data_IF_665526821763
#
_entry.id   IF_665526821763
#
_cell.length_a   1.000
_cell.length_b   1.000
_cell.length_c   1.000
_cell.angle_alpha   90.00
_cell.angle_beta   90.00
_cell.angle_gamma   90.00
#
_symmetry.space_group_name_H-M   'P 1'
#
loop_
_entity.id
_entity.type
_entity.pdbx_description
1 polymer ?
#
# COMPACT_ATOMS: atom_id res chain seq x y z
N UNK A 1 12.53 -15.37 -36.45
CA UNK A 1 11.86 -14.84 -36.69
C UNK A 1 10.69 -15.56 -36.69
N UNK A 2 9.54 -15.18 -35.53
CA UNK A 2 8.13 -16.35 -36.17
C UNK A 2 7.35 -15.06 -35.35
N UNK A 3 5.96 -14.76 -36.18
CA UNK A 3 5.59 -13.74 -36.07
C UNK A 3 4.45 -13.77 -35.31
N UNK A 4 4.23 -12.43 -34.43
CA UNK A 4 3.39 -12.05 -32.99
C UNK A 4 1.67 -12.17 -33.75
N UNK A 5 0.77 -12.83 -32.99
CA UNK A 5 -0.45 -13.25 -33.37
C UNK A 5 -1.83 -11.60 -32.43
N UNK A 6 -2.51 -11.18 -33.34
CA UNK A 6 -3.42 -10.18 -32.91
C UNK A 6 -4.33 -10.15 -31.96
N UNK A 7 -4.13 -9.87 -30.97
CA UNK A 7 -5.20 -9.22 -29.54
C UNK A 7 -6.73 -9.35 -30.40
N UNK A 8 -7.63 -9.66 -29.67
CA UNK A 8 -9.28 -9.35 -29.68
C UNK A 8 -10.11 -7.87 -29.07
N UNK A 9 -10.54 -7.22 -29.90
CA UNK A 9 -11.15 -6.38 -29.15
C UNK A 9 -12.33 -6.92 -28.34
N UNK A 10 -12.73 -5.22 -27.89
CA UNK A 10 -13.95 -5.13 -26.74
C UNK A 10 -15.00 -4.73 -27.62
N UNK A 11 -16.26 -5.15 -27.35
CA UNK A 11 -17.53 -4.79 -28.16
C UNK A 11 -18.18 -3.19 -27.27
N UNK A 12 -18.53 -2.61 -27.64
CA UNK A 12 -19.21 -1.21 -26.95
C UNK A 12 -20.99 -1.70 -27.05
N UNK A 13 -21.98 -0.55 -26.29
CA UNK A 13 -22.49 -0.23 -25.43
C UNK A 13 -23.79 -0.01 -25.95
N UNK A 14 -24.84 -0.24 -25.10
CA UNK A 14 -25.87 -0.37 -25.44
C UNK A 14 -27.07 -0.38 -23.40
N UNK A 15 -27.84 0.15 -23.19
CA UNK A 15 -29.07 1.28 -23.76
C UNK A 15 -29.60 1.26 -22.65
N UNK A 16 -30.40 2.66 -22.36
CA UNK A 16 -30.75 3.34 -21.21
C UNK A 16 -33.01 2.94 -21.54
N UNK A 17 -33.47 3.03 -20.57
CA UNK A 17 -34.96 3.60 -20.80
C UNK A 17 -35.03 4.13 -20.38
N UNK A 18 -35.67 5.82 -21.33
CA UNK A 18 -37.12 6.35 -21.22
C UNK A 18 -37.77 6.44 -20.32
N UNK A 19 -38.11 7.37 -19.90
CA UNK A 19 -39.45 8.27 -19.23
C UNK A 19 -40.67 7.82 -19.55
N UNK A 20 -41.56 7.59 -18.49
CA UNK A 20 -43.03 7.28 -19.01
C UNK A 20 -44.04 8.60 -18.11
N UNK A 21 -44.70 9.21 -18.82
CA UNK A 21 -45.41 10.16 -18.57
C UNK A 21 -47.32 10.07 -18.54
N UNK A 22 -47.75 9.62 -17.27
CA UNK A 22 -49.01 10.38 -17.12
C UNK A 22 -49.73 10.36 -16.11
N UNK A 23 -50.04 11.94 -15.67
CA UNK A 23 -51.30 11.81 -14.44
C UNK A 23 -52.60 11.75 -14.90
N UNK A 24 -53.71 12.11 -14.46
CA UNK A 24 -54.49 11.85 -13.37
C UNK A 24 -55.43 11.14 -12.33
N UNK A 25 -55.56 11.27 -11.40
CA UNK A 25 -57.07 11.28 -10.88
C UNK A 25 -57.22 11.61 -9.51
N UNK A 26 -57.56 12.71 -8.74
CA UNK A 26 -58.50 12.69 -7.85
C UNK A 26 -60.15 12.07 -7.70
N UNK A 27 -60.44 12.00 -6.59
CA UNK A 27 -61.69 12.55 -6.04
C UNK A 27 -61.66 12.78 -4.41
N UNK A 28 -62.10 13.95 -4.23
CA UNK A 28 -62.79 14.81 -2.59
C UNK A 28 -63.11 13.28 -1.81
N UNK A 29 -63.29 13.07 -1.02
CA UNK A 29 -63.93 12.56 0.28
C UNK A 29 -63.60 12.63 1.59
N UNK A 30 -64.86 13.55 2.02
CA UNK A 30 -65.04 13.86 3.36
C UNK A 30 -64.51 12.78 4.66
N UNK A 31 -64.43 14.08 5.72
CA UNK A 31 -63.27 13.41 6.55
C UNK A 31 -64.59 12.42 7.80
N UNK A 32 -63.58 11.65 8.84
CA UNK A 32 -64.61 10.95 10.04
C UNK A 32 -63.49 11.00 10.79
N UNK A 33 -63.95 12.08 11.95
CA UNK A 33 -62.54 12.24 12.89
C UNK A 33 -63.27 10.61 13.98
N UNK A 34 -62.58 9.68 14.06
CA UNK A 34 -62.58 9.12 15.13
C UNK A 34 -60.86 9.03 15.82
N UNK A 35 -60.64 9.62 16.78
CA UNK A 35 -59.49 9.22 17.78
C UNK A 35 -59.50 7.83 18.37
N UNK A 36 -58.57 6.82 17.71
CA UNK A 36 -58.19 5.55 18.39
C UNK A 36 -57.07 5.49 19.26
N UNK A 37 -57.40 5.15 20.13
CA UNK A 37 -56.33 5.52 21.31
C UNK A 37 -55.11 4.74 21.29
N UNK A 38 -53.91 5.31 21.55
CA UNK A 38 -52.75 4.66 21.14
C UNK A 38 -52.33 3.03 22.17
N UNK A 39 -52.69 2.58 21.83
CA UNK A 39 -51.84 1.29 22.36
C UNK A 39 -50.54 0.70 21.50
N UNK A 40 -49.25 1.32 22.27
CA UNK A 40 -48.47 1.11 22.12
C UNK A 40 -48.11 -0.16 22.39
N UNK A 41 -48.34 -1.41 21.42
CA UNK A 41 -47.60 -2.46 21.49
C UNK A 41 -45.66 -1.76 21.39
N UNK A 42 -45.95 -2.42 22.87
CA UNK A 42 -43.62 -2.42 22.35
C UNK A 42 -43.62 -3.78 21.99
N UNK A 43 -43.19 -3.82 20.50
CA UNK A 43 -42.45 -5.08 19.70
C UNK A 43 -41.03 -4.74 19.92
N UNK A 44 -40.73 -5.45 20.77
CA UNK A 44 -38.62 -5.78 21.06
C UNK A 44 -38.47 -6.14 19.68
N UNK A 45 -38.35 -5.14 18.51
CA UNK A 45 -37.52 -5.86 17.29
C UNK A 45 -36.35 -5.93 17.84
N UNK A 46 -35.86 -7.40 17.56
CA UNK A 46 -34.50 -8.00 17.94
C UNK A 46 -34.29 -7.39 16.57
N UNK A 47 -33.34 -6.32 16.56
CA UNK A 47 -32.23 -5.78 15.70
C UNK A 47 -31.09 -6.78 15.16
N UNK A 48 -31.31 -7.97 14.41
CA UNK A 48 -29.98 -8.33 13.84
C UNK A 48 -29.26 -8.23 14.39
N UNK A 49 -27.89 -7.91 15.16
CA UNK A 49 -26.51 -7.31 15.05
C UNK A 49 -26.07 -7.78 13.89
N UNK A 50 -25.93 -6.80 12.50
CA UNK A 50 -25.25 -7.42 11.42
C UNK A 50 -23.76 -6.95 11.78
N UNK A 51 -22.99 -7.84 12.55
CA UNK A 51 -21.78 -7.58 13.18
C UNK A 51 -21.42 -8.92 12.14
N UNK A 52 -21.02 -9.21 10.94
CA UNK A 52 -19.64 -9.88 10.36
C UNK A 52 -19.33 -8.60 9.12
N UNK A 53 -18.63 -7.41 9.25
CA UNK A 53 -17.16 -7.42 9.10
C UNK A 53 -16.35 -8.22 8.31
N UNK A 54 -16.30 -8.62 7.46
CA UNK A 54 -14.88 -8.93 7.31
C UNK A 54 -14.07 -7.91 7.03
N UNK A 55 -13.45 -7.63 8.32
CA UNK A 55 -12.14 -6.96 7.96
C UNK A 55 -11.14 -7.74 7.27
N UNK A 56 -11.34 -7.21 5.96
CA UNK A 56 -10.65 -7.47 4.71
C UNK A 56 -9.66 -6.35 4.78
N UNK A 57 -8.29 -6.83 4.45
CA UNK A 57 -7.15 -5.52 3.48
C UNK A 57 -7.05 -5.51 2.82
N UNK A 58 -7.05 -3.71 2.97
CA UNK A 58 -7.11 -3.22 1.80
C UNK A 58 -5.74 -2.90 0.90
N UNK A 59 -5.59 -2.83 -0.09
CA UNK A 59 -4.01 -2.13 -1.04
C UNK A 59 -3.90 -0.68 -0.78
N UNK A 60 -3.44 -0.03 0.50
CA UNK A 60 -2.94 0.78 1.21
C UNK A 60 -1.82 1.78 0.14
N UNK A 61 -0.95 0.68 -0.02
CA UNK A 61 0.15 1.71 -0.12
C UNK A 61 1.60 0.29 -1.27
N UNK A 62 2.16 0.61 -2.53
CA UNK A 62 2.66 -0.40 -3.16
C UNK A 62 3.64 0.51 -3.76
N UNK A 63 5.06 -0.45 -2.91
CA UNK A 63 6.55 0.18 -3.72
C UNK A 63 7.03 -0.71 -5.30
N UNK A 64 7.09 -0.04 -6.05
CA UNK A 64 6.96 -0.60 -7.23
C UNK A 64 8.51 -0.04 -7.38
N UNK A 65 9.36 -1.16 -8.41
CA UNK A 65 10.62 -1.09 -9.07
C UNK A 65 11.09 -0.15 -9.47
N UNK A 66 9.99 0.97 -10.15
CA UNK A 66 10.21 2.22 -10.66
C UNK A 66 9.88 3.20 -9.41
N UNK A 67 10.49 4.08 -9.40
CA UNK A 67 10.65 5.30 -8.62
C UNK A 67 10.77 4.90 -7.06
N UNK A 68 11.17 3.58 -6.40
CA UNK A 68 10.90 2.83 -5.78
C UNK A 68 11.95 3.42 -4.39
N UNK A 69 12.81 3.95 -4.67
CA UNK A 69 13.64 5.30 -4.05
C UNK A 69 12.94 6.40 -3.40
N UNK A 70 11.92 6.81 -4.01
CA UNK A 70 11.40 8.21 -3.92
C UNK A 70 10.51 8.60 -2.76
N UNK A 71 10.30 7.04 -2.33
CA UNK A 71 9.79 6.32 -0.93
C UNK A 71 10.45 6.82 0.16
N UNK A 72 11.50 6.95 -0.08
CA UNK A 72 13.04 6.46 1.06
C UNK A 72 13.17 7.70 1.87
N UNK A 73 14.08 8.08 2.91
CA UNK A 73 14.48 8.50 3.15
C UNK A 73 15.83 7.59 3.74
N UNK A 74 17.76 8.49 2.93
CA UNK A 74 18.62 7.73 3.46
C UNK A 74 19.23 7.68 4.55
N UNK A 75 19.51 6.99 5.37
CA UNK A 75 20.31 7.51 6.56
C UNK A 75 21.66 7.66 6.17
N UNK A 76 22.09 8.99 6.71
CA UNK A 76 23.42 9.08 6.59
C UNK A 76 24.44 9.61 7.53
N UNK A 77 23.58 9.23 9.09
CA UNK A 77 24.12 9.30 10.18
C UNK A 77 24.99 8.24 10.62
N UNK A 78 26.04 8.27 11.88
CA UNK A 78 25.80 6.91 12.39
C UNK A 78 25.58 6.01 12.55
N UNK A 79 26.04 4.62 12.67
CA UNK A 79 24.91 3.62 12.97
C UNK A 79 24.49 3.58 14.71
N UNK A 80 23.52 3.26 15.10
CA UNK A 80 22.83 3.74 16.17
C UNK A 80 23.43 2.33 17.00
N UNK A 81 23.42 0.88 16.62
CA UNK A 81 24.53 -0.14 17.12
C UNK A 81 26.05 -0.01 16.87
N UNK A 82 26.08 0.98 16.83
CA UNK A 82 28.12 0.67 16.70
C UNK A 82 28.53 -0.10 15.48
N UNK A 83 27.70 -0.71 15.04
CA UNK A 83 28.57 -1.40 13.41
C UNK A 83 29.53 -0.76 12.75
N UNK A 84 30.53 -1.44 12.42
CA UNK A 84 31.70 -0.89 11.29
C UNK A 84 30.83 -0.44 9.74
N UNK A 85 30.14 0.14 9.83
CA UNK A 85 29.65 0.37 8.53
C UNK A 85 29.46 2.20 8.17
N UNK A 86 29.73 2.63 7.17
CA UNK A 86 29.23 4.02 6.98
C UNK A 86 28.18 4.56 5.82
N UNK A 87 26.70 5.05 6.50
CA UNK A 87 25.56 5.03 5.61
C UNK A 87 25.54 6.42 4.61
N UNK A 88 25.25 5.92 3.28
CA UNK A 88 25.41 6.97 2.06
C UNK A 88 24.68 7.09 2.29
N UNK A 89 24.44 8.85 1.51
CA UNK A 89 23.42 9.24 0.91
C UNK A 89 22.74 8.80 -0.18
N UNK A 90 21.81 9.03 -1.26
CA UNK A 90 21.09 8.18 -2.02
C UNK A 90 21.74 8.35 -3.63
N UNK A 91 22.85 10.12 -3.71
CA UNK A 91 23.48 10.32 -4.75
C UNK A 91 24.67 9.24 -4.59
N UNK A 92 25.11 9.75 -3.07
CA UNK A 92 26.27 8.67 -3.31
C UNK A 92 26.39 7.48 -3.60
N UNK A 93 25.26 6.64 -3.18
CA UNK A 93 25.03 5.06 -3.06
C UNK A 93 24.85 4.97 -4.58
N UNK A 94 23.82 6.14 -5.19
CA UNK A 94 23.92 5.24 -7.01
C UNK A 94 25.33 5.48 -7.56
N UNK A 95 26.26 7.09 -7.59
CA UNK A 95 27.64 7.02 -7.87
C UNK A 95 28.69 5.89 -7.60
N UNK A 96 27.86 5.13 -6.41
CA UNK A 96 28.60 4.10 -6.10
C UNK A 96 28.08 2.31 -6.58
N UNK A 97 27.03 2.64 -7.36
CA UNK A 97 26.31 1.48 -7.97
C UNK A 97 25.82 0.35 -6.57
N UNK A 98 25.57 0.76 -5.64
CA UNK A 98 25.41 0.49 -4.12
C UNK A 98 23.39 0.57 -4.49
N UNK A 99 23.26 0.98 -5.13
CA UNK A 99 21.21 1.60 -5.47
C UNK A 99 21.11 1.80 -7.20
N UNK A 100 20.08 0.95 -7.05
CA UNK A 100 19.27 0.36 -8.50
C UNK A 100 17.86 0.61 -8.86
N UNK A 101 17.66 0.87 -9.72
CA UNK A 101 16.21 0.38 -10.06
C UNK A 101 16.23 -0.36 -10.98
N UNK A 102 16.06 -1.84 -11.24
CA UNK A 102 16.04 -2.20 -12.32
C UNK A 102 14.29 -2.79 -12.90
N UNK A 103 14.11 -3.25 -13.90
CA UNK A 103 12.67 -3.36 -14.30
C UNK A 103 11.68 -4.29 -13.74
N UNK A 104 12.34 -4.94 -12.60
CA UNK A 104 11.28 -6.11 -11.67
C UNK A 104 11.41 -6.01 -10.30
N UNK A 105 12.61 -5.21 -9.61
CA UNK A 105 13.24 -5.56 -8.86
C UNK A 105 14.08 -3.57 -8.32
N UNK A 106 14.16 -3.63 -7.24
CA UNK A 106 15.06 -2.52 -6.61
C UNK A 106 16.47 -3.20 -5.95
N UNK A 107 17.79 -2.54 -6.51
CA UNK A 107 18.65 -2.95 -5.70
C UNK A 107 19.18 -2.22 -4.50
N UNK A 108 19.60 -2.57 -3.42
CA UNK A 108 20.55 -1.74 -2.81
C UNK A 108 21.44 -2.86 -1.82
N UNK A 109 22.48 -2.29 -1.47
CA UNK A 109 23.41 -3.08 -0.80
C UNK A 109 24.56 -2.57 -0.50
N UNK A 110 25.39 -2.85 -0.15
CA UNK A 110 27.12 -2.33 0.56
C UNK A 110 27.71 -2.27 -0.86
N UNK A 111 28.82 -1.30 -0.33
CA UNK A 111 29.97 -1.14 -1.34
C UNK A 111 31.10 -2.38 -1.07
N UNK A 112 31.12 -3.19 -2.45
CA UNK A 112 31.49 -4.93 -2.59
C UNK A 112 33.46 -4.41 -2.99
N UNK A 113 33.46 -3.13 -3.81
CA UNK A 113 34.73 -3.09 -4.02
C UNK A 113 35.97 -2.63 -3.43
N UNK A 114 37.01 -2.52 -3.30
CA UNK A 114 37.98 -1.39 -2.61
C UNK A 114 38.40 -2.18 -1.34
N UNK A 115 39.34 -1.85 -0.86
CA UNK A 115 39.84 -2.48 0.71
C UNK A 115 39.50 -1.21 1.61
N UNK A 116 38.90 -1.21 2.99
CA UNK A 116 38.84 -0.78 3.51
C UNK A 116 39.50 -0.10 4.74
N UNK A 117 40.26 1.03 4.76
CA UNK A 117 41.15 1.22 5.54
C UNK A 117 40.75 0.64 7.14
N UNK A 118 41.54 0.23 7.78
CA UNK A 118 41.39 -0.08 9.50
C UNK A 118 40.69 0.70 10.34
N UNK A 119 39.57 0.21 11.21
CA UNK A 119 38.68 1.35 11.75
C UNK A 119 37.59 2.02 10.93
N UNK A 120 37.90 1.93 9.32
CA UNK A 120 36.83 2.97 8.44
C UNK A 120 35.10 1.91 8.09
N UNK A 121 34.12 2.17 8.65
CA UNK A 121 33.08 1.17 8.15
C UNK A 121 32.60 1.14 6.94
N UNK A 122 32.53 -0.06 6.32
CA UNK A 122 32.05 -0.14 4.69
C UNK A 122 30.45 0.61 4.65
N UNK A 123 30.97 1.25 3.35
CA UNK A 123 29.68 2.28 2.82
C UNK A 123 28.53 1.31 2.71
N UNK A 124 27.65 1.66 2.83
CA UNK A 124 26.13 0.95 3.09
C UNK A 124 25.16 1.86 2.85
N UNK A 125 23.81 1.30 2.56
CA UNK A 125 22.76 1.86 2.62
C UNK A 125 21.62 1.35 3.85
N UNK A 126 21.03 2.60 4.81
CA UNK A 126 20.06 2.59 5.26
C UNK A 126 18.49 3.60 4.75
N UNK A 127 17.62 3.05 4.58
CA UNK A 127 16.74 3.21 3.96
C UNK A 127 15.40 3.42 5.19
N UNK A 128 14.66 4.38 5.38
CA UNK A 128 13.35 4.56 6.02
C UNK A 128 12.48 4.71 5.39
N UNK A 129 11.50 4.29 5.37
CA UNK A 129 9.71 5.02 4.70
C UNK A 129 9.61 5.98 4.85
N UNK A 130 9.35 7.30 3.98
CA UNK A 130 8.95 8.47 4.30
C UNK A 130 7.32 8.53 4.99
N UNK A 131 6.59 7.26 4.68
CA UNK A 131 5.55 7.12 5.43
C UNK A 131 5.56 6.05 6.96
N UNK A 132 4.42 6.48 7.49
CA UNK A 132 4.76 5.96 9.13
C UNK A 132 3.14 5.15 8.94
N UNK A 133 3.18 4.09 9.49
CA UNK A 133 1.76 3.03 10.11
C UNK A 133 2.02 2.48 11.08
N UNK A 134 0.52 2.97 11.74
CA UNK A 134 0.28 2.50 13.15
C UNK A 134 -0.42 1.35 12.92
N UNK A 135 -0.97 0.32 12.51
CA UNK A 135 -1.39 -0.62 11.85
C UNK A 135 -1.41 -0.94 10.61
N UNK A 136 -1.20 -2.45 10.43
CA UNK A 136 -1.65 -3.09 9.18
C UNK A 136 -1.05 -4.22 8.85
N UNK A 137 -1.33 -5.07 7.61
CA UNK A 137 0.08 -5.90 6.86
C UNK A 137 0.70 -5.52 6.14
N UNK A 138 2.08 -5.95 6.41
CA UNK A 138 2.97 -5.53 5.40
C UNK A 138 3.93 -6.36 4.69
N UNK A 139 3.42 -6.60 3.30
CA UNK A 139 4.19 -8.10 2.68
C UNK A 139 5.28 -7.53 2.02
N UNK A 140 6.54 -8.36 2.07
CA UNK A 140 7.95 -7.72 1.27
C UNK A 140 8.42 -9.47 0.43
N UNK A 141 8.73 -8.72 -0.88
CA UNK A 141 9.25 -10.01 -1.83
C UNK A 141 10.85 -9.65 -2.40
N UNK A 142 11.67 -10.81 -1.18
CA UNK A 142 12.92 -10.39 -1.69
C UNK A 142 13.18 -11.09 -2.67
N UNK A 143 13.97 -10.72 -3.47
CA UNK A 143 14.98 -11.65 -4.75
C UNK A 143 16.20 -12.78 -3.72
N UNK A 144 16.50 -11.41 -3.09
CA UNK A 144 18.12 -11.74 -2.06
C UNK A 144 18.31 -10.96 -0.87
N UNK A 145 19.35 -11.42 -0.17
CA UNK A 145 18.98 -10.69 0.86
C UNK A 145 20.86 -11.11 1.32
N UNK A 146 21.54 -9.73 2.31
CA UNK A 146 22.63 -9.77 1.75
C UNK A 146 22.90 -11.12 2.68
N UNK A 147 24.20 -11.45 2.46
CA UNK A 147 24.93 -13.01 3.20
C UNK A 147 26.16 -12.82 3.16
N UNK A 148 27.35 -13.39 4.41
CA UNK A 148 28.73 -12.89 4.75
C UNK A 148 29.02 -12.88 5.86
N UNK A 149 30.12 -13.01 6.13
CA UNK A 149 30.84 -12.84 7.62
C UNK A 149 30.83 -11.48 7.99
N UNK A 150 30.42 -11.02 8.73
CA UNK A 150 30.58 -9.58 9.44
C UNK A 150 29.28 -8.73 9.20
N UNK A 151 28.51 -9.53 8.33
CA UNK A 151 27.11 -8.91 7.84
C UNK A 151 25.73 -8.93 8.71
N UNK A 152 25.25 -8.05 8.56
CA UNK A 152 23.93 -7.80 9.63
C UNK A 152 22.92 -6.78 9.06
N UNK A 153 21.86 -7.88 8.03
CA UNK A 153 20.97 -7.21 7.36
C UNK A 153 19.57 -6.99 8.31
N UNK A 154 18.68 -6.15 8.14
CA UNK A 154 17.86 -6.36 8.55
C UNK A 154 16.54 -5.53 7.71
N UNK A 155 15.09 -6.40 8.02
CA UNK A 155 13.79 -5.18 7.48
C UNK A 155 13.31 -5.64 8.42
N UNK A 156 12.60 -4.39 9.13
CA UNK A 156 12.35 -4.03 10.54
C UNK A 156 11.46 -2.77 10.35
N UNK A 157 10.80 -2.80 11.30
CA UNK A 157 9.61 -1.24 11.85
C UNK A 157 10.00 -1.08 12.86
N UNK A 158 9.89 0.30 13.10
CA UNK A 158 10.14 1.62 14.06
C UNK A 158 9.06 2.23 14.37
N UNK A 159 8.79 2.59 15.45
CA UNK A 159 7.84 3.98 15.83
C UNK A 159 9.05 4.89 16.39
N UNK A 160 8.02 6.04 16.02
CA UNK A 160 8.77 7.44 17.03
C UNK A 160 7.47 7.92 18.21
#
# INVERSE_FOLDING_TARGET
PRPLRPFPEAPGPMATPSTCRSMPRQPLGRGCRMSVAALWTAALSLRPAAGTGTDVYELKEMYSPQGFFSKWNFWTDADPSGGAVQYSSHEAALAAGMVKEEVDHAYFGAQMDGKMEPGAGRPSVRIQSKAAYNSGLFVVKINHAPTGCGTWPAFWLYGE
#
